data_IF_915373981067
#
_entry.id   IF_915373981067
#
_cell.length_a   1.000
_cell.length_b   1.000
_cell.length_c   1.000
_cell.angle_alpha   90.00
_cell.angle_beta   90.00
_cell.angle_gamma   90.00
#
_symmetry.space_group_name_H-M   'P 1'
#
loop_
_entity.id
_entity.type
_entity.pdbx_description
1 polymer ?
#
# COMPACT_ATOMS: atom_id res chain seq x y z
N UNK A 1 -6.57 -7.52 -15.92
CA UNK A 1 -5.39 -6.21 -15.59
C UNK A 1 -6.35 -5.54 -14.26
N UNK A 2 -5.64 -5.60 -13.28
CA UNK A 2 -5.76 -4.70 -12.22
C UNK A 2 -5.86 -3.57 -12.26
N UNK A 3 -6.75 -2.75 -11.48
CA UNK A 3 -6.55 -0.89 -12.03
C UNK A 3 -5.80 -0.64 -10.38
N UNK A 4 -5.17 0.11 -10.46
CA UNK A 4 -4.52 0.49 -8.75
C UNK A 4 -4.89 2.13 -8.55
N UNK A 5 -4.94 2.08 -6.83
CA UNK A 5 -4.62 3.39 -6.79
C UNK A 5 -3.10 3.67 -5.91
N UNK A 6 -2.92 5.05 -5.95
CA UNK A 6 -1.17 5.05 -4.75
C UNK A 6 -1.94 5.77 -3.60
N UNK A 7 -1.41 4.98 -2.77
CA UNK A 7 -1.92 5.00 -0.63
C UNK A 7 -0.69 6.27 -0.40
N UNK A 8 -0.67 7.51 0.03
CA UNK A 8 -0.10 8.16 0.80
C UNK A 8 -0.19 7.64 2.34
N UNK A 9 0.62 6.85 2.99
CA UNK A 9 0.07 7.65 5.18
C UNK A 9 1.66 8.01 5.32
N UNK A 10 1.20 9.37 5.48
CA UNK A 10 1.99 9.94 6.12
C UNK A 10 2.91 9.71 7.50
N UNK A 11 3.73 9.79 7.97
CA UNK A 11 4.79 9.42 9.23
C UNK A 11 3.98 9.60 10.15
N UNK A 12 3.43 9.38 11.55
CA UNK A 12 2.91 9.34 12.48
C UNK A 12 1.28 9.09 12.43
N UNK A 13 1.03 8.95 11.05
CA UNK A 13 0.17 8.92 10.97
C UNK A 13 -0.67 7.19 10.98
N UNK A 14 -2.16 7.51 11.18
CA UNK A 14 -2.99 6.15 11.24
C UNK A 14 -3.68 5.43 10.47
N UNK A 15 -4.22 6.46 9.37
CA UNK A 15 -4.73 6.79 8.30
C UNK A 15 -3.98 7.41 7.15
N UNK A 16 -4.44 6.61 5.65
CA UNK A 16 -3.86 7.64 4.69
C UNK A 16 -4.15 8.94 4.53
N UNK A 17 -3.13 9.89 4.40
CA UNK A 17 -3.13 11.37 3.84
C UNK A 17 -3.90 11.35 2.89
N UNK A 18 -3.40 11.03 1.40
CA UNK A 18 -3.83 10.88 0.30
C UNK A 18 -3.93 9.62 -0.68
N UNK A 19 -4.83 9.52 -1.54
CA UNK A 19 -5.24 8.90 -2.48
C UNK A 19 -5.37 9.13 -3.85
N UNK A 20 -4.45 9.00 -4.70
CA UNK A 20 -4.40 9.69 -6.44
C UNK A 20 -4.67 7.77 -7.25
N UNK A 21 -4.74 8.11 -8.75
CA UNK A 21 -4.82 7.31 -9.30
C UNK A 21 -3.95 7.50 -10.40
N UNK A 22 -2.94 8.27 -10.39
CA UNK A 22 -1.90 8.71 -11.08
C UNK A 22 -0.41 8.96 -9.79
N UNK A 23 0.27 8.57 -10.06
CA UNK A 23 1.83 8.18 -9.44
C UNK A 23 2.59 9.82 -9.18
N UNK A 24 2.36 9.99 -10.76
CA UNK A 24 3.41 11.76 -11.21
C UNK A 24 2.60 12.31 -9.79
N UNK A 25 1.11 12.68 -9.64
CA UNK A 25 0.74 13.83 -9.45
C UNK A 25 0.90 13.59 -7.96
N UNK A 26 0.62 12.29 -7.30
CA UNK A 26 0.83 12.00 -6.04
C UNK A 26 2.09 12.39 -4.95
N UNK A 27 3.30 12.18 -5.58
CA UNK A 27 4.75 12.33 -5.89
C UNK A 27 5.06 13.37 -5.93
N UNK A 28 4.63 14.24 -6.97
CA UNK A 28 4.57 16.04 -6.98
C UNK A 28 4.11 17.11 -5.77
N UNK A 29 2.99 16.39 -4.92
CA UNK A 29 2.40 16.88 -3.76
C UNK A 29 3.07 16.23 -2.76
N UNK A 30 3.70 15.09 -2.68
CA UNK A 30 4.57 14.73 -1.27
C UNK A 30 6.13 15.72 -1.34
N UNK A 31 6.66 15.85 -2.26
CA UNK A 31 7.70 16.62 -2.66
C UNK A 31 7.20 18.03 -2.68
N UNK A 32 6.07 18.57 -2.92
CA UNK A 32 6.09 19.81 -2.71
C UNK A 32 5.91 20.29 -1.24
N UNK A 33 5.40 19.46 -0.57
CA UNK A 33 4.84 19.58 1.02
C UNK A 33 6.31 19.29 1.83
N UNK A 34 7.47 18.90 1.34
CA UNK A 34 7.92 18.16 2.00
C UNK A 34 7.63 17.04 2.67
N UNK A 35 6.93 16.21 2.56
CA UNK A 35 6.38 15.24 3.53
C UNK A 35 7.55 13.95 3.45
N UNK A 36 7.33 13.17 4.86
CA UNK A 36 7.95 11.74 5.41
C UNK A 36 6.74 11.02 5.17
N UNK A 37 6.84 9.69 5.24
CA UNK A 37 5.77 8.86 4.96
C UNK A 37 6.22 7.67 3.83
N UNK A 38 5.00 6.80 3.70
CA UNK A 38 5.28 5.62 2.85
C UNK A 38 4.27 5.56 1.80
N UNK A 39 4.49 5.95 0.89
CA UNK A 39 3.53 5.57 -0.86
C UNK A 39 3.11 4.10 -0.99
N UNK A 40 2.61 3.65 -1.04
CA UNK A 40 1.48 2.37 -1.42
C UNK A 40 1.08 2.25 -3.02
N UNK A 41 1.56 1.43 -3.70
CA UNK A 41 0.23 1.08 -4.81
C UNK A 41 -0.43 0.02 -4.60
N UNK A 42 -2.21 0.38 -4.45
CA UNK A 42 -3.09 -1.08 -4.16
C UNK A 42 -3.84 -1.32 -4.86
N UNK A 43 -4.20 -2.20 -5.21
CA UNK A 43 -4.89 -2.63 -6.01
C UNK A 43 -6.41 -2.71 -5.68
N UNK A 44 -7.15 -2.14 -6.55
CA UNK A 44 -8.25 -1.70 -6.65
C UNK A 44 -9.65 -2.88 -6.70
N UNK A 45 -10.98 -3.18 -6.33
CA UNK A 45 -11.62 -4.09 -5.86
C UNK A 45 -11.12 -5.19 -6.07
N UNK A 46 -9.88 -5.68 -4.53
CA UNK A 46 -9.27 -6.56 -4.47
C UNK A 46 -8.67 -6.49 -3.30
N UNK A 47 -9.03 -7.66 -2.13
CA UNK A 47 -8.11 -7.28 -0.90
C UNK A 47 -6.55 -7.24 -1.30
N UNK A 48 -5.61 -6.73 -0.63
CA UNK A 48 -4.40 -7.50 -0.27
C UNK A 48 -3.98 -8.64 -0.11
N UNK A 49 -4.56 -9.65 0.52
CA UNK A 49 -4.72 -11.22 0.64
C UNK A 49 -4.94 -11.64 -0.34
N UNK A 50 -5.93 -11.48 -1.02
CA UNK A 50 -6.88 -12.18 -1.99
C UNK A 50 -5.84 -11.60 -3.14
N UNK A 51 -5.24 -10.46 -3.47
CA UNK A 51 -4.16 -10.61 -4.64
C UNK A 51 -2.67 -10.75 -4.22
N UNK A 52 -2.39 -11.01 -3.24
CA UNK A 52 -1.66 -12.04 -2.85
C UNK A 52 -1.37 -13.00 -3.10
N UNK A 53 -2.28 -13.56 -3.02
CA UNK A 53 -3.06 -15.61 -3.23
C UNK A 53 -2.95 -15.17 -4.76
N UNK A 54 -3.55 -14.64 -5.65
CA UNK A 54 -3.98 -14.78 -6.86
C UNK A 54 -2.44 -14.48 -7.90
N UNK A 55 -1.77 -13.90 -7.33
CA UNK A 55 -0.22 -13.51 -7.80
C UNK A 55 0.53 -14.81 -7.54
N UNK A 56 0.70 -15.23 -6.47
CA UNK A 56 1.47 -16.71 -5.91
C UNK A 56 2.74 -15.83 -5.12
N UNK A 57 2.45 -14.63 -4.29
CA UNK A 57 2.94 -13.98 -3.34
C UNK A 57 2.76 -14.57 -1.99
N UNK A 58 1.67 -14.74 -1.73
CA UNK A 58 1.62 -15.54 -0.20
C UNK A 58 1.03 -17.20 -0.75
N UNK A 59 0.86 -18.15 0.08
CA UNK A 59 -0.04 -19.36 0.13
C UNK A 59 -0.44 -19.74 1.16
N UNK A 60 -1.65 -19.51 1.88
CA UNK A 60 -1.96 -19.54 2.82
C UNK A 60 -2.20 -21.33 3.38
N UNK A 61 -0.76 -21.68 4.31
CA UNK A 61 -0.50 -23.32 4.56
C UNK A 61 -1.01 -23.62 6.27
N UNK A 62 -1.57 -22.64 7.06
CA UNK A 62 -2.39 -22.66 8.08
C UNK A 62 -3.60 -22.65 8.28
N UNK A 63 -4.57 -22.78 9.05
CA UNK A 63 -5.76 -22.92 8.91
C UNK A 63 -6.07 -21.00 9.30
N UNK A 64 -5.17 -20.80 10.43
CA UNK A 64 -5.49 -19.24 11.12
C UNK A 64 -4.84 -18.48 10.18
N UNK A 65 -4.29 -18.56 9.31
CA UNK A 65 -3.90 -17.62 8.24
C UNK A 65 -5.36 -17.38 7.18
N UNK A 66 -6.34 -18.50 7.36
CA UNK A 66 -7.72 -18.30 6.36
C UNK A 66 -9.01 -17.63 7.27
N UNK A 67 -8.61 -17.33 8.90
CA UNK A 67 -8.88 -16.46 9.82
C UNK A 67 -9.74 -15.13 9.61
N UNK A 68 -10.87 -15.11 9.88
CA UNK A 68 -10.87 -13.60 9.42
C UNK A 68 -9.87 -12.66 10.39
N UNK A 69 -9.72 -12.90 12.06
CA UNK A 69 -8.63 -11.96 12.38
C UNK A 69 -6.91 -11.61 11.46
N UNK A 70 -6.71 -12.84 11.14
CA UNK A 70 -5.38 -12.69 10.37
C UNK A 70 -5.90 -11.87 8.67
N UNK A 71 -6.61 -11.89 8.13
CA UNK A 71 -7.13 -11.74 6.73
C UNK A 71 -7.31 -9.87 7.04
N UNK A 72 -8.42 -9.52 8.17
CA UNK A 72 -8.30 -7.92 8.33
C UNK A 72 -7.31 -7.60 8.53
N UNK A 73 -5.80 -8.13 8.60
CA UNK A 73 -4.85 -7.14 9.08
C UNK A 73 -3.23 -7.63 8.41
N UNK A 74 -3.76 -8.35 7.09
CA UNK A 74 -2.54 -8.99 6.41
C UNK A 74 -2.18 -7.44 5.77
N UNK A 75 -1.18 -7.80 5.73
CA UNK A 75 -0.43 -6.87 4.96
C UNK A 75 0.83 -7.93 3.60
N UNK A 76 1.41 -7.63 2.70
CA UNK A 76 1.74 -7.89 1.63
C UNK A 76 3.44 -7.10 1.54
N UNK A 77 4.71 -7.42 1.50
CA UNK A 77 6.10 -6.68 1.28
C UNK A 77 6.19 -7.14 -0.54
N UNK A 78 4.95 -7.33 -1.09
CA UNK A 78 4.99 -7.75 -2.23
C UNK A 78 4.18 -6.85 -3.28
N UNK A 79 3.26 -5.17 -2.14
CA UNK A 79 2.92 -4.28 -2.37
C UNK A 79 4.37 -3.52 -2.47
N UNK A 80 4.01 -2.51 -4.17
CA UNK A 80 5.47 -1.99 -4.60
C UNK A 80 4.96 -0.57 -3.77
N UNK A 81 6.42 -0.36 -2.94
CA UNK A 81 6.07 0.97 -2.15
C UNK A 81 7.09 1.85 -2.18
N UNK A 82 7.32 2.80 -1.74
CA UNK A 82 8.02 4.16 -1.53
C UNK A 82 8.49 4.83 -0.63
N UNK A 83 9.54 4.85 -0.12
CA UNK A 83 9.91 6.04 1.48
C UNK A 83 10.19 6.99 1.27
N UNK A 84 9.49 8.16 1.88
CA UNK A 84 9.43 9.35 1.81
C UNK A 84 10.31 10.17 2.33
N UNK A 85 11.25 10.94 2.81
CA UNK A 85 11.79 11.88 4.58
C UNK A 85 11.97 12.69 3.49
N UNK A 86 11.32 14.43 4.30
CA UNK A 86 10.83 15.37 4.01
C UNK A 86 11.10 15.68 2.43
N UNK A 87 10.22 15.03 1.69
CA UNK A 87 9.62 14.70 0.63
C UNK A 87 11.01 14.48 -0.46
N UNK A 88 11.80 13.51 -0.02
CA UNK A 88 12.99 12.89 -0.92
C UNK A 88 12.37 11.48 -0.74
N UNK A 89 12.68 11.19 -1.67
CA UNK A 89 12.37 9.09 -2.15
C UNK A 89 13.61 8.50 -1.65
N UNK A 90 13.58 7.95 -0.12
CA UNK A 90 15.06 7.07 -0.27
C UNK A 90 15.05 5.41 -0.91
#
# INVERSE_FOLDING_TARGET
MFEYVFVFVGEESKLPSAIYLDIDNIKDWIISNSLSGSLHKLPINISVYDWSIMQGYFEPKKDYQKESRFIQRFTSASVEHWHYENGIEL
#
